data_IF_061717600938
#
_entry.id   IF_061717600938
#
_cell.length_a   1.000
_cell.length_b   1.000
_cell.length_c   1.000
_cell.angle_alpha   90.00
_cell.angle_beta   90.00
_cell.angle_gamma   90.00
#
_symmetry.space_group_name_H-M   'P 1'
#
loop_
_entity.id
_entity.type
_entity.pdbx_description
1 polymer ?
#
# COMPACT_ATOMS: atom_id res chain seq x y z
N UNK A 1 11.29 -4.54 6.15
CA UNK A 1 10.13 -5.92 5.55
C UNK A 1 9.23 -5.78 3.97
N UNK A 2 10.34 -6.34 3.26
CA UNK A 2 9.29 -5.55 1.89
C UNK A 2 8.87 -7.05 1.17
N UNK A 3 7.56 -6.97 1.07
CA UNK A 3 6.75 -7.44 0.53
C UNK A 3 6.26 -7.84 -0.98
N UNK A 4 6.46 -8.19 -1.78
CA UNK A 4 6.09 -8.23 -3.22
C UNK A 4 4.87 -8.94 -3.70
N UNK A 5 3.92 -7.86 -4.05
CA UNK A 5 2.64 -7.90 -4.47
C UNK A 5 2.03 -8.43 -5.61
N UNK A 6 2.98 -8.28 -6.96
CA UNK A 6 2.71 -8.65 -7.91
C UNK A 6 3.35 -7.46 -8.93
N UNK A 7 2.84 -7.56 -10.27
CA UNK A 7 2.65 -6.78 -11.21
C UNK A 7 1.62 -5.76 -11.67
N UNK A 8 2.04 -4.50 -12.08
CA UNK A 8 0.81 -3.71 -13.07
C UNK A 8 1.12 -3.30 -14.41
N UNK A 9 0.90 -3.22 -14.66
CA UNK A 9 1.06 -2.92 -16.22
C UNK A 9 2.76 -3.11 -16.88
N UNK A 10 3.23 -4.26 -16.33
CA UNK A 10 4.62 -4.76 -16.66
C UNK A 10 5.16 -4.51 -15.30
N UNK A 11 5.00 -2.93 -14.69
CA UNK A 11 5.70 -2.74 -13.43
C UNK A 11 5.46 -3.75 -12.13
N UNK A 12 6.73 -4.37 -11.21
CA UNK A 12 6.82 -4.57 -10.44
C UNK A 12 6.03 -3.60 -9.02
N UNK A 13 5.65 -4.61 -8.47
CA UNK A 13 4.89 -3.37 -6.92
C UNK A 13 5.01 -4.26 -5.45
N UNK A 14 5.50 -3.60 -4.56
CA UNK A 14 5.94 -4.17 -3.57
C UNK A 14 5.32 -2.98 -2.18
N UNK A 15 5.24 -3.64 -1.35
CA UNK A 15 4.65 -2.74 -0.17
C UNK A 15 5.73 -3.01 0.94
N UNK A 16 6.80 -1.74 1.60
CA UNK A 16 7.59 -1.77 2.50
C UNK A 16 7.09 -1.22 3.96
N UNK A 17 7.13 -2.32 4.99
CA UNK A 17 6.55 -2.27 6.58
C UNK A 17 7.85 -2.11 7.71
N UNK A 18 8.07 -1.06 8.36
CA UNK A 18 9.18 -0.63 9.21
C UNK A 18 8.37 -0.43 10.22
N UNK A 19 8.99 -1.41 11.45
CA UNK A 19 8.62 -1.12 13.18
C UNK A 19 10.14 -0.31 14.16
N UNK A 20 9.39 0.12 14.55
CA UNK A 20 10.45 0.65 15.77
C UNK A 20 11.31 -0.10 16.08
N UNK A 21 12.79 0.18 16.95
CA UNK A 21 13.59 -0.32 17.37
C UNK A 21 13.35 -1.28 18.15
N UNK A 22 14.07 -2.83 17.73
CA UNK A 22 13.49 -3.75 18.38
C UNK A 22 12.03 -4.91 18.57
N UNK A 23 11.45 -4.06 17.50
CA UNK A 23 9.70 -4.48 16.90
C UNK A 23 9.49 -5.91 16.13
N UNK A 24 10.82 -6.43 16.03
CA UNK A 24 11.47 -7.53 14.66
C UNK A 24 9.89 -8.66 15.10
N UNK A 25 9.27 -9.40 16.24
CA UNK A 25 8.99 -9.65 16.30
C UNK A 25 7.42 -8.97 15.87
N UNK A 26 7.14 -8.19 16.34
CA UNK A 26 5.60 -7.40 15.83
C UNK A 26 5.92 -7.13 14.59
N UNK A 27 6.68 -6.54 13.89
CA UNK A 27 6.65 -6.55 12.37
C UNK A 27 6.31 -8.05 11.55
N UNK A 28 7.05 -9.09 11.88
CA UNK A 28 6.92 -10.15 11.18
C UNK A 28 5.58 -10.73 11.33
N UNK A 29 4.53 -10.75 13.06
CA UNK A 29 3.17 -11.59 13.64
C UNK A 29 2.75 -10.27 12.25
N UNK A 30 2.89 -9.26 12.27
CA UNK A 30 2.28 -8.25 11.45
C UNK A 30 1.83 -8.58 10.16
N UNK A 31 3.16 -8.78 9.16
CA UNK A 31 2.87 -9.54 7.86
C UNK A 31 2.74 -10.45 7.96
N UNK A 32 2.81 -11.55 8.70
CA UNK A 32 1.88 -12.55 8.29
C UNK A 32 0.58 -12.51 8.51
N UNK A 33 -0.07 -11.56 9.16
CA UNK A 33 -1.38 -11.35 9.77
C UNK A 33 -2.21 -10.86 8.45
N UNK A 34 -1.35 -9.61 8.38
CA UNK A 34 -1.95 -8.79 7.04
C UNK A 34 -1.44 -9.42 5.62
N UNK A 35 -0.59 -10.24 5.53
CA UNK A 35 0.03 -10.72 3.96
C UNK A 35 -1.27 -10.93 3.33
N UNK A 36 -2.04 -12.00 3.82
CA UNK A 36 -3.61 -12.88 2.72
C UNK A 36 -4.24 -11.38 2.17
N UNK A 37 -4.42 -10.44 3.10
CA UNK A 37 -5.62 -9.26 2.96
C UNK A 37 -5.08 -8.05 2.13
N UNK A 38 -3.44 -8.06 2.22
CA UNK A 38 -2.47 -7.67 1.62
C UNK A 38 -2.52 -8.25 -0.08
N UNK A 39 -2.66 -9.01 0.09
CA UNK A 39 -2.31 -9.57 -1.81
C UNK A 39 -3.89 -9.82 -2.32
N UNK A 40 -5.04 -9.74 -1.84
CA UNK A 40 -6.25 -9.85 -1.76
C UNK A 40 -6.80 -8.15 -2.29
N UNK A 41 -6.43 -7.33 -1.29
CA UNK A 41 -6.28 -5.73 -2.11
C UNK A 41 -5.37 -5.23 -3.22
N UNK A 42 -4.22 -6.02 -3.08
CA UNK A 42 -3.51 -6.09 -4.47
C UNK A 42 -3.98 -5.88 -5.79
N UNK A 43 -4.74 -7.58 -5.61
CA UNK A 43 -4.41 -8.21 -6.47
C UNK A 43 -6.49 -7.79 -7.60
N UNK A 44 -7.11 -6.96 -6.26
CA UNK A 44 -8.37 -6.22 -6.46
C UNK A 44 -8.00 -4.54 -7.40
N UNK A 45 -6.88 -4.10 -6.76
CA UNK A 45 -6.34 -2.90 -6.94
C UNK A 45 -5.99 -2.96 -8.85
N UNK A 46 -5.39 -4.08 -9.10
CA UNK A 46 -4.87 -4.40 -10.25
C UNK A 46 -6.06 -4.56 -11.06
N UNK A 47 -7.62 -5.34 -11.06
CA UNK A 47 -8.36 -5.05 -11.99
C UNK A 47 -9.07 -3.74 -11.87
N UNK A 48 -8.69 -2.61 -11.30
CA UNK A 48 -9.63 -1.53 -10.98
C UNK A 48 -8.88 -0.64 -12.66
N UNK A 49 -10.00 0.04 -13.57
CA UNK A 49 -9.59 0.95 -14.07
C UNK A 49 -8.03 2.01 -13.85
N UNK A 50 -7.37 2.43 -14.89
CA UNK A 50 -6.44 3.28 -14.20
C UNK A 50 -7.39 4.65 -13.45
N UNK A 51 -6.99 5.26 -12.85
CA UNK A 51 -7.51 6.30 -11.98
C UNK A 51 -7.28 7.55 -13.39
N UNK A 52 -8.16 8.17 -13.48
CA UNK A 52 -7.93 9.49 -14.63
C UNK A 52 -6.65 10.38 -13.65
N UNK A 53 -5.88 10.41 -14.72
CA UNK A 53 -4.70 11.86 -14.30
C UNK A 53 -5.20 12.72 -13.55
N UNK A 54 -5.33 13.19 -12.41
CA UNK A 54 -6.27 14.48 -12.44
C UNK A 54 -4.65 15.54 -12.23
N UNK A 55 -4.19 15.35 -13.35
CA UNK A 55 -2.85 16.48 -13.33
C UNK A 55 -3.97 17.92 -13.12
N UNK A 56 -4.02 18.13 -12.32
CA UNK A 56 -4.23 19.64 -11.46
C UNK A 56 -5.48 19.90 -10.29
N UNK A 57 -5.55 19.25 -9.37
CA UNK A 57 -6.73 19.59 -8.34
C UNK A 57 -5.58 19.46 -7.12
N UNK A 58 -4.69 20.78 -6.93
CA UNK A 58 -4.05 19.83 -5.22
C UNK A 58 -4.66 20.54 -4.42
N UNK A 59 -5.69 21.01 -4.24
CA UNK A 59 -7.12 21.80 -3.50
C UNK A 59 -7.46 20.54 -2.37
N UNK A 60 -7.40 18.73 -2.82
CA UNK A 60 -7.75 17.63 -1.73
C UNK A 60 -7.02 17.55 -0.60
N UNK A 61 -5.66 18.32 -0.61
CA UNK A 61 -5.12 18.08 0.25
C UNK A 61 -4.86 18.94 1.78
N UNK A 62 -5.91 20.26 1.24
CA UNK A 62 -6.49 21.10 2.55
C UNK A 62 -7.23 20.28 3.33
N UNK A 63 -7.87 19.69 3.41
CA UNK A 63 -9.57 19.39 4.04
C UNK A 63 -9.13 18.52 5.29
N UNK A 64 -7.85 17.91 5.38
CA UNK A 64 -8.09 16.83 6.60
C UNK A 64 -6.88 17.46 7.83
N UNK A 65 -6.73 19.13 7.84
CA UNK A 65 -6.21 19.85 8.72
C UNK A 65 -6.87 20.64 9.98
N UNK A 66 -8.76 19.79 10.45
CA UNK A 66 -9.33 19.89 11.62
C UNK A 66 -9.88 18.63 11.61
N UNK A 67 -10.02 18.17 13.09
CA UNK A 67 -9.89 19.29 14.24
C UNK A 67 -8.98 18.09 15.73
#
# INVERSE_FOLDING_TARGET
VSIPLGKHDGSSISVSLIASYGGDKFLLDTVLDMYSSLREAADAASNLPPVPDTDGDMDTAELFKEK
#
